data_IF_817087766514
#
_entry.id   IF_817087766514
#
_cell.length_a   1.000
_cell.length_b   1.000
_cell.length_c   1.000
_cell.angle_alpha   90.00
_cell.angle_beta   90.00
_cell.angle_gamma   90.00
#
_symmetry.space_group_name_H-M   'P 1'
#
loop_
_entity.id
_entity.type
_entity.pdbx_description
1 polymer ?
#
# COMPACT_ATOMS: atom_id res chain seq x y z
N UNK A 1 -40.48 1.98 19.35
CA UNK A 1 -40.60 2.40 17.45
C UNK A 1 -39.89 2.74 16.73
N UNK A 2 -39.80 2.38 15.74
CA UNK A 2 -38.20 1.76 15.39
C UNK A 2 -37.97 2.87 13.82
N UNK A 3 -36.72 2.51 14.34
CA UNK A 3 -35.32 3.29 13.53
C UNK A 3 -35.53 3.41 11.56
N UNK A 4 -37.20 2.63 11.24
CA UNK A 4 -37.33 2.08 9.60
C UNK A 4 -38.27 3.13 8.92
N UNK A 5 -37.79 3.96 9.13
CA UNK A 5 -38.87 4.85 8.52
C UNK A 5 -38.39 6.43 7.39
N UNK A 6 -37.31 5.89 6.76
CA UNK A 6 -36.36 6.77 6.29
C UNK A 6 -36.12 6.12 4.72
N UNK A 7 -37.02 5.05 4.65
CA UNK A 7 -37.31 4.44 2.99
C UNK A 7 -38.95 4.77 2.65
N UNK A 8 -38.94 6.01 2.16
CA UNK A 8 -39.45 6.25 0.94
C UNK A 8 -40.24 7.99 1.19
N UNK A 9 -39.17 8.17 0.10
CA UNK A 9 -39.94 9.16 -1.45
C UNK A 9 -38.70 9.63 -2.26
N UNK A 10 -39.22 8.91 -3.38
CA UNK A 10 -37.99 9.32 -4.56
C UNK A 10 -39.21 11.31 -4.97
N UNK A 11 -38.55 12.27 -5.16
CA UNK A 11 -38.26 12.92 -6.84
C UNK A 11 -37.72 13.92 -6.58
N UNK A 12 -36.42 13.68 -7.79
CA UNK A 12 -35.49 14.72 -8.65
C UNK A 12 -35.58 15.86 -8.52
N UNK A 13 -34.52 16.92 -7.98
CA UNK A 13 -33.79 17.85 -8.23
C UNK A 13 -32.43 18.07 -8.47
N UNK A 14 -32.19 18.18 -10.19
CA UNK A 14 -31.32 18.82 -10.60
C UNK A 14 -30.56 20.06 -9.57
N UNK A 15 -28.92 20.16 -8.87
CA UNK A 15 -28.26 20.74 -8.87
C UNK A 15 -26.71 20.17 -8.41
N UNK A 16 -26.00 20.22 -9.61
CA UNK A 16 -24.46 20.26 -9.22
C UNK A 16 -24.05 19.54 -8.90
N UNK A 17 -23.71 18.01 -9.21
CA UNK A 17 -22.86 17.46 -9.08
C UNK A 17 -21.17 17.61 -8.64
N UNK A 18 -20.73 18.90 -7.79
CA UNK A 18 -19.57 18.57 -7.23
C UNK A 18 -19.28 17.19 -6.35
N UNK A 19 -18.63 16.33 -6.85
CA UNK A 19 -18.56 14.97 -6.52
C UNK A 19 -16.84 15.58 -6.24
N UNK A 20 -16.51 15.41 -5.23
CA UNK A 20 -15.47 15.43 -4.20
C UNK A 20 -14.82 14.07 -4.78
N UNK A 21 -13.62 13.89 -5.85
CA UNK A 21 -13.33 13.13 -6.43
C UNK A 21 -12.53 12.47 -5.65
N UNK A 22 -12.83 11.66 -4.17
CA UNK A 22 -12.29 10.38 -3.48
C UNK A 22 -12.16 9.36 -4.33
N UNK A 23 -11.09 8.42 -4.52
CA UNK A 23 -10.92 7.49 -4.55
C UNK A 23 -12.08 6.45 -5.62
N UNK A 24 -11.69 6.22 -6.80
CA UNK A 24 -11.75 5.26 -7.75
C UNK A 24 -11.30 5.31 -9.33
N UNK A 25 -10.07 5.52 -9.36
CA UNK A 25 -9.43 4.78 -10.82
C UNK A 25 -7.89 3.97 -10.15
N UNK A 26 -8.45 2.50 -10.08
CA UNK A 26 -7.02 1.63 -10.12
C UNK A 26 -7.73 -0.12 -10.25
N UNK A 27 -8.82 -0.55 -10.33
CA UNK A 27 -9.25 -1.48 -10.48
C UNK A 27 -8.55 -2.08 -11.33
N UNK A 28 -8.41 -1.70 -12.67
CA UNK A 28 -7.78 -2.66 -13.61
C UNK A 28 -5.91 -2.82 -14.43
N UNK A 29 -5.24 -2.07 -12.92
CA UNK A 29 -4.17 -2.24 -13.46
C UNK A 29 -2.92 -3.27 -13.21
N UNK A 30 -2.15 -3.78 -14.55
CA UNK A 30 -1.17 -5.15 -14.13
C UNK A 30 0.07 -4.69 -13.84
N UNK A 31 0.72 -4.60 -13.10
CA UNK A 31 2.35 -4.36 -12.85
C UNK A 31 2.72 -3.69 -11.53
N UNK A 32 3.85 -3.28 -10.97
CA UNK A 32 4.10 -2.31 -9.97
C UNK A 32 3.73 -0.96 -10.04
N UNK A 33 3.21 -0.57 -8.87
CA UNK A 33 2.83 0.69 -8.09
C UNK A 33 3.08 0.95 -7.20
N UNK A 34 3.62 2.31 -6.87
CA UNK A 34 4.15 2.56 -5.56
C UNK A 34 3.30 4.09 -5.00
N UNK A 35 2.57 3.62 -4.28
CA UNK A 35 1.93 4.41 -3.52
C UNK A 35 2.22 5.03 -2.34
N UNK A 36 2.56 6.40 -1.57
CA UNK A 36 2.42 7.17 -0.66
C UNK A 36 1.57 7.98 -0.30
N UNK A 37 1.61 8.63 1.22
CA UNK A 37 0.23 9.93 1.32
C UNK A 37 -0.09 10.37 0.01
N UNK A 38 0.65 11.04 -0.53
CA UNK A 38 0.26 11.55 -1.97
C UNK A 38 0.36 11.84 -3.25
N UNK A 39 1.25 10.32 -3.20
CA UNK A 39 2.20 9.94 -4.86
C UNK A 39 1.16 8.60 -4.99
N UNK A 40 0.61 8.59 -6.40
CA UNK A 40 0.33 7.47 -6.81
C UNK A 40 1.23 7.11 -8.17
N UNK A 41 2.14 6.41 -8.36
CA UNK A 41 3.02 5.65 -9.11
C UNK A 41 2.80 4.48 -9.75
N UNK A 42 2.51 4.11 -11.52
CA UNK A 42 2.77 3.09 -12.21
C UNK A 42 4.00 2.78 -12.29
N UNK A 43 4.47 1.46 -12.57
CA UNK A 43 5.88 0.94 -13.36
C UNK A 43 6.88 2.01 -12.83
N UNK A 44 6.90 1.82 -10.90
CA UNK A 44 7.93 2.92 -10.93
C UNK A 44 9.45 2.97 -10.85
N UNK A 45 10.47 3.99 -11.22
CA UNK A 45 11.53 3.54 -10.98
C UNK A 45 12.21 3.74 -9.79
N UNK A 46 13.19 3.03 -10.00
CA UNK A 46 14.21 2.75 -8.68
C UNK A 46 14.58 4.12 -7.77
N UNK A 47 14.97 5.45 -8.95
CA UNK A 47 15.25 6.36 -7.99
C UNK A 47 13.74 6.63 -7.20
N UNK A 48 12.26 6.68 -7.74
CA UNK A 48 11.12 7.01 -7.28
C UNK A 48 11.25 6.43 -6.26
N UNK A 49 11.17 4.71 -6.59
CA UNK A 49 11.20 4.07 -4.94
C UNK A 49 12.13 4.32 -3.90
N UNK A 50 13.71 4.72 -4.24
CA UNK A 50 14.47 5.30 -3.23
C UNK A 50 14.30 6.49 -2.75
N UNK A 51 13.19 7.34 -3.45
CA UNK A 51 12.92 9.34 -3.12
C UNK A 51 12.17 9.05 -2.28
N UNK A 52 10.86 7.70 -2.43
CA UNK A 52 9.82 8.11 -1.28
C UNK A 52 10.28 7.45 0.02
N UNK A 53 10.98 6.41 -0.43
CA UNK A 53 11.72 5.52 0.73
C UNK A 53 12.76 6.10 2.06
N UNK A 54 13.36 7.55 1.47
CA UNK A 54 14.33 8.56 1.90
C UNK A 54 13.16 9.09 2.60
N UNK A 55 11.99 9.74 1.94
CA UNK A 55 10.77 10.84 2.50
C UNK A 55 10.63 10.13 3.21
N UNK A 56 9.94 8.98 3.70
CA UNK A 56 8.73 8.70 4.08
C UNK A 56 9.22 8.24 5.19
N UNK A 57 10.80 7.88 5.64
CA UNK A 57 11.64 7.57 7.08
C UNK A 57 11.45 8.48 7.95
N UNK A 58 11.63 10.04 7.73
CA UNK A 58 11.72 11.35 7.94
C UNK A 58 10.82 12.08 7.90
N UNK A 59 9.07 11.36 7.62
CA UNK A 59 8.00 11.96 7.30
C UNK A 59 7.15 11.58 8.62
N UNK A 60 6.29 12.08 9.54
CA UNK A 60 4.98 11.77 10.35
C UNK A 60 4.10 10.80 9.35
N UNK A 61 3.62 9.88 10.23
CA UNK A 61 2.41 9.83 9.37
C UNK A 61 2.72 8.85 7.70
N UNK A 62 4.01 8.81 7.49
CA UNK A 62 4.26 8.84 6.26
C UNK A 62 4.42 7.52 6.05
N UNK A 63 4.34 6.72 4.86
CA UNK A 63 4.25 4.83 4.54
C UNK A 63 4.90 5.05 3.20
N UNK A 64 5.24 4.10 2.61
CA UNK A 64 5.86 3.97 1.24
C UNK A 64 4.85 2.36 1.14
N UNK A 65 4.55 2.21 -0.32
CA UNK A 65 3.89 0.97 -0.06
C UNK A 65 4.06 0.53 -1.44
N UNK A 66 4.53 -0.52 -2.28
CA UNK A 66 5.05 -1.25 -3.63
C UNK A 66 4.45 -2.58 -3.39
N UNK A 67 2.75 -1.98 -4.25
CA UNK A 67 2.14 -3.70 -4.84
C UNK A 67 2.47 -3.77 -5.97
N UNK A 68 2.44 -5.21 -6.16
CA UNK A 68 2.70 -6.09 -7.73
C UNK A 68 0.77 -6.62 -8.01
N UNK A 69 0.80 -6.77 -8.83
CA UNK A 69 -0.79 -7.29 -9.61
C UNK A 69 -0.32 -8.14 -10.85
N UNK A 70 -0.56 -9.15 -10.43
CA UNK A 70 -0.59 -10.18 -11.98
C UNK A 70 -1.68 -9.98 -12.84
N UNK A 71 -1.20 -10.32 -13.71
CA UNK A 71 -2.54 -10.50 -14.95
C UNK A 71 -3.47 -11.57 -14.57
N UNK A 72 -3.29 -12.45 -13.54
CA UNK A 72 -4.51 -13.21 -13.22
C UNK A 72 -5.23 -12.64 -12.00
N UNK A 73 -5.20 -11.21 -11.85
CA UNK A 73 -5.67 -10.12 -10.50
C UNK A 73 -4.97 -10.99 -8.87
N UNK A 74 -3.34 -11.43 -9.05
CA UNK A 74 -2.69 -11.84 -7.46
C UNK A 74 -2.77 -10.65 -7.27
N UNK A 75 -2.97 -10.52 -6.17
CA UNK A 75 -1.90 -9.00 -5.59
C UNK A 75 -0.77 -9.68 -4.34
N UNK A 76 0.41 -9.01 -4.35
CA UNK A 76 1.37 -8.98 -3.41
C UNK A 76 1.95 -7.68 -3.10
N UNK A 77 2.34 -7.41 -2.36
CA UNK A 77 2.54 -5.48 -1.99
C UNK A 77 3.67 -5.96 -0.33
N UNK A 78 4.52 -4.76 -0.91
CA UNK A 78 6.08 -4.97 0.52
C UNK A 78 4.90 -2.87 1.25
N UNK A 79 4.54 -3.00 2.53
CA UNK A 79 4.44 -1.69 2.87
C UNK A 79 5.77 -1.02 3.78
N UNK A 80 6.19 0.14 4.18
CA UNK A 80 7.33 0.42 5.19
C UNK A 80 6.51 1.59 5.82
N UNK A 81 7.25 1.98 6.82
CA UNK A 81 6.71 2.44 7.94
C UNK A 81 7.32 3.12 8.68
N UNK A 82 7.69 4.13 8.30
CA UNK A 82 9.06 5.04 9.03
C UNK A 82 8.79 5.13 10.41
N UNK A 83 9.74 5.71 11.84
CA UNK A 83 9.96 5.57 12.49
C UNK A 83 11.57 6.45 13.06
N UNK A 84 11.55 7.63 11.98
CA UNK A 84 12.94 8.69 12.23
C UNK A 84 13.57 7.85 11.53
N UNK A 85 14.50 6.73 12.34
CA UNK A 85 15.79 6.45 12.34
C UNK A 85 15.69 4.73 11.34
N UNK A 86 14.24 4.02 11.69
CA UNK A 86 14.44 3.10 10.69
C UNK A 86 12.81 2.75 10.57
N UNK A 87 12.26 1.37 9.86
CA UNK A 87 11.11 1.19 9.23
C UNK A 87 10.67 0.00 10.20
N UNK A 88 9.61 -0.20 10.33
CA UNK A 88 8.61 -1.66 9.99
C UNK A 88 8.04 -1.55 9.02
N UNK A 89 8.28 -3.11 7.90
CA UNK A 89 8.22 -3.49 6.84
C UNK A 89 7.42 -4.31 7.21
N UNK A 90 6.01 -4.74 6.10
CA UNK A 90 4.86 -5.49 6.02
C UNK A 90 5.02 -6.15 4.64
N UNK A 91 5.22 -7.22 4.71
CA UNK A 91 5.24 -8.21 3.58
C UNK A 91 3.85 -9.44 3.15
N UNK A 92 2.95 -9.19 2.39
CA UNK A 92 1.98 -9.72 2.25
C UNK A 92 2.00 -10.52 0.78
N UNK A 93 2.75 -11.68 0.31
CA UNK A 93 2.99 -12.43 -0.84
C UNK A 93 1.85 -13.12 -1.44
N UNK A 94 1.73 -13.17 -2.41
CA UNK A 94 -0.02 -13.97 -3.01
C UNK A 94 -0.31 -14.74 -2.31
N UNK A 95 -2.04 -15.04 -2.32
CA UNK A 95 -2.26 -15.92 -1.79
C UNK A 95 -2.34 -15.79 0.01
N UNK A 96 -1.35 -14.87 0.12
CA UNK A 96 -1.46 -14.39 1.95
C UNK A 96 -3.29 -14.45 2.67
N UNK A 97 -3.32 -15.14 4.16
CA UNK A 97 -4.03 -14.74 4.43
C UNK A 97 -4.55 -13.45 4.84
N UNK A 98 -6.12 -13.23 4.85
CA UNK A 98 -6.37 -11.55 5.11
C UNK A 98 -6.11 -11.42 6.62
N UNK A 99 -6.02 -9.84 6.83
CA UNK A 99 -5.27 -8.92 7.98
C UNK A 99 -3.83 -10.01 8.25
N UNK A 100 -3.30 -10.93 7.72
CA UNK A 100 -1.69 -11.20 8.21
C UNK A 100 -0.65 -10.76 7.19
N UNK A 101 0.39 -10.39 7.37
CA UNK A 101 1.90 -10.13 7.00
C UNK A 101 2.88 -10.50 7.24
N UNK A 102 3.87 -10.78 6.92
CA UNK A 102 5.83 -11.36 7.09
C UNK A 102 6.33 -9.57 7.67
N UNK A 103 6.09 -9.54 8.76
CA UNK A 103 6.58 -8.06 9.49
C UNK A 103 7.88 -8.17 10.04
N UNK A 104 8.49 -7.29 9.85
CA UNK A 104 9.59 -7.56 10.75
C UNK A 104 9.89 -5.25 10.73
N UNK A 105 10.80 -5.45 11.69
CA UNK A 105 10.89 -4.19 12.63
C UNK A 105 12.48 -3.82 12.64
N UNK A 106 12.54 -2.54 12.79
CA UNK A 106 14.27 -1.73 12.81
C UNK A 106 14.74 -1.75 12.17
N UNK A 107 14.50 -1.84 10.26
CA UNK A 107 14.81 -2.15 9.00
C UNK A 107 15.61 -0.92 9.26
N UNK A 108 17.04 -0.51 8.63
CA UNK A 108 17.85 0.66 8.20
C UNK A 108 17.35 1.38 7.24
N UNK A 109 17.47 2.38 6.46
CA UNK A 109 16.92 2.86 5.35
C UNK A 109 17.58 2.05 3.88
N UNK A 110 18.63 1.96 4.05
CA UNK A 110 19.66 1.05 3.38
C UNK A 110 19.08 -0.45 2.67
N UNK A 111 18.49 -1.22 4.18
CA UNK A 111 17.86 -2.29 3.09
C UNK A 111 16.84 -2.01 3.46
N UNK A 112 15.72 -1.24 3.75
CA UNK A 112 14.57 -1.14 3.37
C UNK A 112 14.12 -0.61 1.85
N UNK A 113 15.66 0.26 1.20
CA UNK A 113 15.25 0.45 -0.44
C UNK A 113 15.91 -1.16 -1.00
N UNK A 114 16.47 -1.45 -0.38
CA UNK A 114 16.97 -3.31 -1.23
C UNK A 114 16.02 -3.75 -1.55
N UNK A 115 14.81 -4.02 0.00
CA UNK A 115 13.52 -4.96 0.07
C UNK A 115 13.13 -4.33 -0.78
N UNK A 116 12.76 -3.12 -1.55
CA UNK A 116 11.52 -2.07 -2.09
C UNK A 116 12.01 -2.75 -3.62
N UNK A 117 13.09 -2.14 -3.71
CA UNK A 117 13.61 -2.81 -4.97
C UNK A 117 13.50 -3.68 -5.49
N UNK A 118 14.19 -5.04 -4.68
CA UNK A 118 14.28 -6.55 -4.82
C UNK A 118 12.73 -6.83 -5.17
N UNK A 119 11.62 -6.33 -4.41
CA UNK A 119 10.40 -6.63 -4.58
C UNK A 119 9.39 -5.97 -5.84
N UNK A 120 10.19 -4.87 -5.86
CA UNK A 120 9.76 -4.00 -7.49
C UNK A 120 9.86 -4.70 -8.65
N UNK A 121 11.40 -5.59 -8.62
CA UNK A 121 11.97 -6.59 -9.77
C UNK A 121 11.72 -7.92 -9.63
N UNK A 122 11.45 -8.30 -8.34
CA UNK A 122 10.63 -9.92 -8.53
C UNK A 122 9.45 -10.36 -8.26
N UNK A 123 8.41 -9.32 -7.53
CA UNK A 123 7.20 -9.92 -7.07
C UNK A 123 7.38 -10.16 -5.99
N UNK A 124 8.85 -10.60 -5.24
CA UNK A 124 8.69 -11.03 -4.30
C UNK A 124 9.51 -10.80 -3.35
N UNK A 125 9.96 -10.67 -2.06
CA UNK A 125 11.41 -10.51 -1.40
C UNK A 125 11.84 -12.02 -0.47
N UNK A 126 13.18 -12.42 -1.01
CA UNK A 126 13.69 -13.22 0.09
C UNK A 126 14.18 -12.51 1.73
N UNK A 127 13.63 -12.74 2.17
CA UNK A 127 13.23 -12.55 3.77
C UNK A 127 13.87 -14.11 4.34
N UNK A 128 14.18 -13.77 5.51
CA UNK A 128 15.06 -14.43 6.84
C UNK A 128 14.05 -14.93 8.04
N UNK A 129 14.52 -15.31 8.94
CA UNK A 129 14.36 -15.59 10.14
C UNK A 129 13.80 -14.50 11.34
N UNK A 130 14.09 -13.31 10.99
CA UNK A 130 13.64 -11.90 11.18
C UNK A 130 12.53 -12.03 11.36
N UNK A 131 11.61 -12.27 10.05
CA UNK A 131 10.35 -11.67 10.01
C UNK A 131 9.52 -12.80 10.39
N UNK A 132 8.51 -11.89 11.16
CA UNK A 132 7.64 -12.72 11.92
C UNK A 132 5.83 -12.45 11.33
N UNK A 133 4.98 -13.86 10.76
CA UNK A 133 4.22 -14.02 10.05
C UNK A 133 2.95 -13.46 11.72
N UNK A 134 2.49 -12.14 11.74
CA UNK A 134 1.52 -12.07 12.37
C UNK A 134 0.59 -11.12 11.66
N UNK A 135 -0.31 -10.91 12.15
CA UNK A 135 -1.97 -10.13 12.19
C UNK A 135 -1.39 -8.73 12.13
N UNK A 136 -2.09 -7.95 10.84
CA UNK A 136 -1.89 -6.48 10.96
C UNK A 136 -2.46 -5.70 11.13
N UNK A 137 -2.85 -4.87 11.30
CA UNK A 137 -4.24 -3.61 11.82
C UNK A 137 -4.55 -3.14 11.23
#
# INVERSE_FOLDING_TARGET
MGIFDLFRRKKESKAEINSTQSMSQSEDFVGVRLSTQTTDIMEPTKEQINQATQHAINTFDEFVLVEWRSPNREIAFLQGIGFGTSYRLEYVPVGAQSGFAYVVEGVSLEDAMHFFNEFAEQHKINFDATWQWKAIV
#
